data_IF_201710511361
#
_entry.id   IF_201710511361
#
_cell.length_a   1.000
_cell.length_b   1.000
_cell.length_c   1.000
_cell.angle_alpha   90.00
_cell.angle_beta   90.00
_cell.angle_gamma   90.00
#
_symmetry.space_group_name_H-M   'P 1'
#
loop_
_entity.id
_entity.type
_entity.pdbx_description
1 polymer ?
#
# COMPACT_ATOMS: atom_id res chain seq x y z
N UNK A 1 -5.03 -10.28 15.85
CA UNK A 1 -3.57 -11.15 15.85
C UNK A 1 -2.84 -10.40 16.82
N UNK A 2 -1.94 -10.89 17.82
CA UNK A 2 -1.50 -10.54 19.03
C UNK A 2 -0.24 -9.45 18.53
N UNK A 3 -0.47 -8.74 19.22
CA UNK A 3 1.13 -7.48 18.74
C UNK A 3 2.28 -8.41 18.75
N UNK A 4 2.83 -9.28 19.33
CA UNK A 4 4.16 -10.15 19.41
C UNK A 4 3.87 -10.70 18.27
N UNK A 5 3.43 -10.97 17.22
CA UNK A 5 3.77 -11.64 15.91
C UNK A 5 4.00 -10.44 14.75
N UNK A 6 4.16 -9.05 15.16
CA UNK A 6 4.26 -8.12 14.60
C UNK A 6 5.57 -7.79 14.72
N UNK A 7 6.10 -6.86 13.07
CA UNK A 7 7.36 -6.62 13.50
C UNK A 7 7.36 -5.10 12.75
N UNK A 8 8.22 -3.67 13.22
CA UNK A 8 8.32 -2.56 12.50
C UNK A 8 9.91 -2.97 11.46
N UNK A 9 9.65 -2.68 10.35
CA UNK A 9 10.40 -2.51 9.69
C UNK A 9 10.92 -0.92 9.27
N UNK A 10 11.55 -0.62 9.62
CA UNK A 10 12.54 1.12 9.30
C UNK A 10 12.89 0.84 8.51
N UNK A 11 12.91 1.95 7.11
CA UNK A 11 13.44 1.72 5.79
C UNK A 11 13.78 3.33 5.41
N UNK A 12 15.29 2.93 4.45
CA UNK A 12 15.44 4.15 3.75
C UNK A 12 14.23 3.84 1.96
N UNK A 13 14.01 5.17 1.75
CA UNK A 13 12.74 5.19 0.61
C UNK A 13 13.02 6.81 -0.43
N UNK A 14 12.89 6.55 -1.33
CA UNK A 14 13.01 7.90 -2.44
C UNK A 14 11.69 8.32 -2.19
N UNK A 15 11.38 9.92 -1.98
CA UNK A 15 10.39 10.75 -1.71
C UNK A 15 9.75 10.86 -2.99
N UNK A 16 8.78 11.71 -2.93
CA UNK A 16 8.17 12.39 -4.31
C UNK A 16 9.16 13.69 -4.40
N UNK A 17 9.67 13.94 -3.46
CA UNK A 17 10.66 15.16 -4.32
C UNK A 17 11.85 14.51 -4.68
N UNK A 18 11.94 13.26 -5.22
CA UNK A 18 13.54 12.57 -5.79
C UNK A 18 15.00 13.00 -4.89
N UNK A 19 14.22 12.70 -3.41
CA UNK A 19 15.36 12.77 -2.42
C UNK A 19 15.19 10.98 -1.45
N UNK A 20 16.18 10.96 -1.13
CA UNK A 20 16.45 9.78 -0.51
C UNK A 20 15.85 10.31 1.47
N UNK A 21 14.45 9.70 1.74
CA UNK A 21 13.98 9.88 3.33
C UNK A 21 14.16 8.66 3.98
N UNK A 22 14.54 8.53 5.23
CA UNK A 22 14.79 7.38 6.21
C UNK A 22 14.49 7.00 7.22
N UNK A 23 13.51 7.42 6.70
CA UNK A 23 12.12 7.79 8.30
C UNK A 23 11.01 6.91 8.25
N UNK A 24 11.08 6.09 6.92
CA UNK A 24 10.30 4.91 6.24
C UNK A 24 10.03 4.18 7.73
N UNK A 25 8.18 4.24 8.07
CA UNK A 25 8.17 3.02 8.85
C UNK A 25 6.58 1.99 8.35
N UNK A 26 7.05 1.02 8.67
CA UNK A 26 5.85 -0.23 8.10
C UNK A 26 6.03 -1.47 9.58
N UNK A 27 4.37 -1.52 9.59
CA UNK A 27 4.25 -2.64 10.85
C UNK A 27 3.89 -3.52 10.26
N UNK A 28 4.41 -5.01 10.08
CA UNK A 28 4.34 -6.19 8.95
C UNK A 28 3.66 -7.18 9.94
N UNK A 29 3.78 -8.39 9.65
CA UNK A 29 3.50 -9.88 10.26
C UNK A 29 5.20 -9.77 10.08
N UNK A 30 5.34 -10.68 11.26
CA UNK A 30 6.68 -11.17 11.40
C UNK A 30 7.14 -12.30 10.34
N UNK A 31 5.95 -13.05 9.59
CA UNK A 31 6.87 -14.25 8.98
C UNK A 31 6.69 -13.56 7.65
N UNK A 32 6.69 -12.27 7.34
CA UNK A 32 6.84 -11.52 5.72
C UNK A 32 7.52 -10.36 5.92
N UNK A 33 8.48 -9.85 6.78
CA UNK A 33 9.23 -8.72 7.18
C UNK A 33 10.62 -8.92 6.50
N UNK A 34 11.29 -9.91 6.34
CA UNK A 34 12.37 -10.35 4.99
C UNK A 34 11.60 -10.02 3.57
N UNK A 35 10.38 -10.88 3.59
CA UNK A 35 10.05 -10.78 2.12
C UNK A 35 9.82 -8.98 1.61
N UNK A 36 9.28 -8.65 2.40
CA UNK A 36 8.76 -7.08 2.16
C UNK A 36 10.13 -5.75 2.26
N UNK A 37 11.13 -6.79 2.72
CA UNK A 37 12.29 -5.98 3.21
C UNK A 37 13.39 -5.91 1.62
N UNK A 38 12.71 -7.30 1.09
CA UNK A 38 13.03 -7.59 -0.71
C UNK A 38 12.56 -6.94 -1.61
N UNK A 39 11.23 -6.49 -1.22
CA UNK A 39 10.12 -5.65 -2.26
C UNK A 39 10.88 -4.48 -1.55
N UNK A 40 11.10 -3.73 -0.93
CA UNK A 40 11.07 -2.28 -0.84
C UNK A 40 12.64 -2.28 -0.90
N UNK A 41 13.77 -2.73 -0.50
CA UNK A 41 14.98 -2.87 -1.55
C UNK A 41 14.81 -3.07 -3.30
N UNK A 42 14.16 -3.73 -3.80
CA UNK A 42 13.82 -3.44 -5.40
C UNK A 42 13.35 -2.04 -5.48
N UNK A 43 12.39 -1.55 -4.52
CA UNK A 43 11.57 -0.29 -5.20
C UNK A 43 12.46 0.88 -4.72
N UNK A 44 13.67 0.71 -3.52
CA UNK A 44 14.32 1.71 -4.03
C UNK A 44 15.30 1.72 -4.90
N UNK A 45 16.25 0.53 -5.36
CA UNK A 45 17.16 0.93 -6.63
C UNK A 45 16.24 1.26 -7.41
N UNK A 46 15.05 1.13 -8.18
CA UNK A 46 14.42 1.36 -9.26
C UNK A 46 13.57 3.36 -9.16
N UNK A 47 14.11 3.59 -7.50
CA UNK A 47 13.51 4.85 -7.38
C UNK A 47 12.12 5.29 -7.27
N UNK A 48 11.26 4.31 -7.01
CA UNK A 48 10.12 4.26 -6.80
C UNK A 48 9.62 5.23 -5.84
N UNK A 49 8.60 6.56 -5.93
CA UNK A 49 8.80 7.67 -5.43
C UNK A 49 7.45 7.35 -4.10
N UNK A 50 7.64 7.03 -3.16
CA UNK A 50 6.09 7.07 -1.83
C UNK A 50 6.17 8.34 -1.25
N UNK A 51 5.19 8.94 -0.98
CA UNK A 51 4.93 10.19 -0.61
C UNK A 51 5.03 9.89 1.16
N UNK A 52 5.14 9.16 1.85
CA UNK A 52 5.26 8.96 3.52
C UNK A 52 5.09 7.33 3.45
N UNK A 53 5.92 6.85 4.83
CA UNK A 53 5.38 5.75 4.97
C UNK A 53 5.28 5.98 6.84
N UNK A 54 4.06 5.76 7.04
CA UNK A 54 4.15 5.73 8.54
C UNK A 54 3.16 4.90 9.03
N UNK A 55 3.42 4.46 10.54
CA UNK A 55 2.51 3.20 10.93
C UNK A 55 0.90 4.21 11.01
N UNK A 56 -0.03 3.24 11.29
CA UNK A 56 -1.18 4.07 11.30
C UNK A 56 -1.72 4.55 12.90
N UNK A 57 -1.20 4.79 13.71
CA UNK A 57 -1.24 5.14 14.89
C UNK A 57 -0.76 6.39 14.99
N UNK A 58 -0.26 6.73 14.23
CA UNK A 58 -0.30 8.45 13.74
C UNK A 58 -1.37 8.98 13.54
N UNK A 59 -2.15 8.15 13.12
CA UNK A 59 -3.66 8.63 12.71
C UNK A 59 -4.41 7.54 13.74
N UNK A 60 -4.03 7.84 14.50
CA UNK A 60 -4.82 7.43 15.63
C UNK A 60 -6.23 5.66 15.28
N UNK A 61 -5.50 5.20 14.08
CA UNK A 61 -6.16 4.01 13.92
C UNK A 61 -6.92 4.32 12.40
N UNK A 62 -7.06 5.67 11.99
CA UNK A 62 -7.92 6.01 11.24
C UNK A 62 -7.75 5.95 9.93
N UNK A 63 -8.04 4.68 9.08
CA UNK A 63 -7.64 4.18 7.29
C UNK A 63 -8.02 5.59 6.83
N UNK A 64 -9.23 6.15 7.03
CA UNK A 64 -9.04 7.41 5.63
C UNK A 64 -8.21 9.01 6.14
N UNK A 65 -8.26 9.08 7.14
CA UNK A 65 -6.75 10.09 7.40
C UNK A 65 -5.65 9.81 6.91
N UNK A 66 -5.21 8.64 7.05
CA UNK A 66 -3.99 8.00 6.54
C UNK A 66 -4.17 7.96 5.15
N UNK A 67 -5.08 7.35 4.40
CA UNK A 67 -5.37 7.87 3.10
C UNK A 67 -5.32 9.53 2.52
N UNK A 68 -5.86 10.31 2.88
CA UNK A 68 -5.93 11.60 3.06
C UNK A 68 -4.73 12.43 3.14
N UNK A 69 -3.54 11.32 3.73
CA UNK A 69 -2.63 12.03 3.99
C UNK A 69 -1.97 11.35 2.84
N UNK A 70 -2.00 10.15 1.84
CA UNK A 70 -0.92 9.39 0.80
C UNK A 70 -0.48 8.85 1.71
N UNK A 71 -0.30 7.69 2.56
CA UNK A 71 0.31 7.26 3.84
C UNK A 71 0.51 5.50 3.14
N UNK A 72 1.43 5.64 2.51
CA UNK A 72 2.13 4.05 2.38
C UNK A 72 1.91 3.54 3.85
N UNK A 73 0.97 2.13 3.93
CA UNK A 73 1.35 1.51 5.32
C UNK A 73 0.41 0.34 5.17
N UNK A 74 0.71 -0.38 5.78
CA UNK A 74 0.96 -1.65 6.18
C UNK A 74 -0.16 -2.44 7.30
N UNK A 75 0.17 -2.84 8.37
CA UNK A 75 -0.98 -3.47 9.58
C UNK A 75 -2.00 -1.66 9.76
N UNK A 76 -3.33 -1.93 9.67
CA UNK A 76 -4.44 -1.80 10.41
C UNK A 76 -5.37 -2.60 10.82
N UNK A 77 -5.71 -2.49 12.43
CA UNK A 77 -6.54 -3.62 12.80
C UNK A 77 -8.23 -2.94 12.23
N UNK A 78 -8.68 -3.23 11.04
CA UNK A 78 -9.78 -2.73 10.69
C UNK A 78 -10.35 -4.17 10.01
N UNK A 79 -11.80 -3.95 9.60
CA UNK A 79 -12.45 -5.31 8.98
C UNK A 79 -12.14 -4.64 7.19
N UNK A 80 -12.31 -5.85 5.97
CA UNK A 80 -12.24 -5.23 4.84
C UNK A 80 -13.45 -4.04 4.37
N UNK A 81 -13.02 -3.32 3.30
CA UNK A 81 -14.27 -1.98 2.95
C UNK A 81 -15.53 -2.79 2.55
N UNK A 82 -16.97 -2.77 3.54
CA UNK A 82 -17.98 -2.57 2.86
C UNK A 82 -18.12 -4.64 3.16
N UNK A 83 -17.23 -5.06 4.19
CA UNK A 83 -17.12 -6.48 4.67
C UNK A 83 -17.40 -6.34 5.82
N UNK A 84 -17.90 -7.86 6.98
CA UNK A 84 -18.07 -7.93 8.33
C UNK A 84 -16.81 -8.66 8.49
N UNK A 85 -16.04 -9.58 7.42
CA UNK A 85 -14.52 -10.23 7.39
C UNK A 85 -13.79 -9.08 7.62
N UNK A 86 -12.34 -9.37 8.32
CA UNK A 86 -10.96 -8.83 8.57
C UNK A 86 -10.10 -8.31 7.15
N UNK A 87 -9.87 -7.27 7.15
CA UNK A 87 -8.90 -7.00 6.10
C UNK A 87 -7.45 -7.95 6.21
N UNK A 88 -7.06 -8.21 5.17
CA UNK A 88 -4.95 -8.34 5.16
C UNK A 88 -4.37 -7.66 6.19
N UNK A 89 -5.05 -5.96 5.96
CA UNK A 89 -4.09 -5.35 6.61
C UNK A 89 -4.23 -5.85 8.20
N UNK A 90 -5.17 -6.13 8.90
CA UNK A 90 -5.40 -6.55 10.11
C UNK A 90 -4.40 -7.72 10.78
N UNK A 91 -4.05 -8.48 9.48
CA UNK A 91 -3.20 -9.65 10.05
C UNK A 91 -1.67 -9.22 9.72
N UNK A 92 -1.46 -7.88 9.31
CA UNK A 92 0.14 -7.13 8.58
C UNK A 92 0.75 -7.45 7.41
N UNK A 93 -0.46 -8.28 6.44
CA UNK A 93 -0.32 -9.14 5.43
C UNK A 93 -0.32 -8.71 3.81
N UNK A 94 -0.85 -7.76 4.10
CA UNK A 94 -1.11 -6.27 3.46
C UNK A 94 -0.38 -5.20 3.29
N UNK A 95 -0.17 -4.51 2.08
CA UNK A 95 0.54 -3.23 1.79
C UNK A 95 -0.47 -2.00 1.15
N UNK A 96 -0.91 -0.82 1.22
CA UNK A 96 -1.55 0.50 0.42
C UNK A 96 0.08 1.03 0.26
N UNK A 97 -0.18 0.88 -1.07
CA UNK A 97 1.22 2.14 -1.67
C UNK A 97 0.82 3.29 -2.58
N UNK A 98 0.87 4.45 -1.75
CA UNK A 98 0.51 6.08 -2.08
C UNK A 98 -1.07 5.93 -2.71
N UNK A 99 -1.89 5.86 -1.59
CA UNK A 99 -3.56 5.40 -1.79
C UNK A 99 -4.09 6.38 -2.50
N UNK A 100 -3.13 7.87 -2.50
CA UNK A 100 -4.26 8.95 -3.45
C UNK A 100 -3.56 8.73 -5.43
N UNK A 101 -2.24 8.50 -5.40
CA UNK A 101 -2.03 8.26 -6.70
C UNK A 101 -2.57 6.78 -7.20
N UNK A 102 -2.84 5.91 -6.24
CA UNK A 102 -3.11 4.29 -6.74
C UNK A 102 -4.62 4.15 -5.79
N UNK A 103 -5.84 5.29 -5.84
CA UNK A 103 -7.32 4.74 -4.95
C UNK A 103 -7.65 3.34 -5.78
N UNK A 104 -8.50 3.18 -4.14
CA UNK A 104 -9.14 2.40 -4.70
C UNK A 104 -11.12 3.06 -5.31
N UNK A 105 -11.14 1.90 -6.33
CA UNK A 105 -12.18 2.38 -7.32
C UNK A 105 -13.09 1.48 -7.07
N UNK A 106 -14.08 1.97 -6.53
CA UNK A 106 -15.58 0.76 -6.10
C UNK A 106 -16.12 0.44 -7.69
N UNK A 107 -17.01 -0.49 -7.85
CA UNK A 107 -17.61 -1.17 -9.22
C UNK A 107 -18.70 -0.45 -9.81
N UNK A 108 -18.81 0.77 -8.91
CA UNK A 108 -19.49 1.74 -10.01
C UNK A 108 -18.76 3.03 -10.03
N UNK A 109 -17.53 3.20 -9.85
CA UNK A 109 -16.16 4.27 -10.35
C UNK A 109 -16.25 5.09 -9.44
N UNK A 110 -16.86 4.93 -8.16
CA UNK A 110 -16.37 5.88 -7.31
C UNK A 110 -15.37 5.94 -6.07
N UNK A 111 -14.58 7.37 -5.83
CA UNK A 111 -13.59 7.14 -4.91
C UNK A 111 -13.64 8.20 -4.53
N UNK A 112 -13.40 7.50 -3.08
CA UNK A 112 -13.64 8.19 -1.41
C UNK A 112 -13.11 9.96 -1.53
N UNK A 113 -11.77 9.53 -2.07
CA UNK A 113 -10.72 10.64 -1.81
C UNK A 113 -10.68 11.84 -2.55
N UNK A 114 -11.48 12.62 -2.53
CA UNK A 114 -11.60 13.61 -3.65
C UNK A 114 -10.54 14.61 -4.49
N UNK A 115 -9.39 14.52 -3.82
CA UNK A 115 -7.98 14.72 -4.05
C UNK A 115 -7.14 13.68 -5.12
N UNK A 116 -8.07 12.71 -5.13
CA UNK A 116 -6.94 11.55 -5.39
C UNK A 116 -7.98 10.60 -7.15
N UNK A 117 -9.23 11.03 -7.18
CA UNK A 117 -10.49 10.86 -8.29
C UNK A 117 -9.80 11.38 -9.42
N UNK A 118 -8.56 11.75 -9.88
CA UNK A 118 -7.94 11.95 -11.43
C UNK A 118 -7.06 11.06 -11.21
N UNK A 119 -6.39 10.00 -10.28
CA UNK A 119 -5.79 8.81 -10.44
C UNK A 119 -6.65 7.69 -10.96
N UNK A 120 -8.21 7.64 -11.02
CA UNK A 120 -9.00 6.73 -11.48
C UNK A 120 -8.81 6.49 -12.86
N UNK A 121 -7.71 7.87 -13.81
CA UNK A 121 -7.84 7.45 -15.10
C UNK A 121 -6.05 7.27 -15.49
N UNK A 122 -6.42 5.32 -15.64
CA UNK A 122 -5.25 4.69 -15.82
C UNK A 122 -4.24 4.85 -16.72
N UNK A 123 -4.71 6.25 -17.55
CA UNK A 123 -3.58 6.99 -18.93
C UNK A 123 -2.64 7.19 -18.31
N UNK A 124 -3.10 8.04 -16.96
CA UNK A 124 -2.17 8.99 -16.46
C UNK A 124 -0.69 8.25 -16.13
N UNK A 125 0.54 8.77 -15.70
CA UNK A 125 2.15 8.65 -15.82
C UNK A 125 2.28 9.50 -14.83
N UNK A 126 1.51 10.01 -14.34
CA UNK A 126 2.63 10.47 -13.06
C UNK A 126 3.21 10.05 -11.85
N UNK A 127 4.19 10.45 -11.33
CA UNK A 127 5.57 9.20 -10.33
C UNK A 127 4.34 8.61 -9.15
N UNK A 128 4.64 8.05 -8.88
CA UNK A 128 3.81 6.95 -8.37
C UNK A 128 2.76 5.96 -8.50
N UNK A 129 2.71 6.49 -9.42
CA UNK A 129 0.93 5.47 -10.05
C UNK A 129 1.19 4.46 -10.53
N UNK A 130 1.00 3.28 -10.54
CA UNK A 130 1.21 2.06 -10.67
C UNK A 130 0.29 0.99 -11.59
N UNK A 131 1.11 0.83 -12.93
CA UNK A 131 -0.02 0.00 -13.55
C UNK A 131 0.08 -1.59 -13.78
N UNK A 132 -0.60 -2.71 -14.19
CA UNK A 132 -0.35 -3.50 -14.37
C UNK A 132 0.76 -3.93 -15.39
N UNK A 133 1.91 -4.69 -14.88
CA UNK A 133 2.94 -4.97 -15.60
C UNK A 133 4.37 -4.36 -14.99
N UNK A 134 4.10 -2.89 -14.62
CA UNK A 134 4.84 -2.06 -13.82
C UNK A 134 6.18 -3.32 -12.90
N UNK A 135 6.93 -2.75 -12.43
CA UNK A 135 7.96 -3.29 -11.64
C UNK A 135 8.27 -3.21 -10.59
N UNK A 136 7.02 -2.53 -9.72
CA UNK A 136 6.58 -2.18 -8.22
C UNK A 136 5.65 -3.92 -8.14
N UNK A 137 4.56 -3.66 -9.34
CA UNK A 137 3.70 -5.07 -9.46
C UNK A 137 4.49 -6.06 -9.30
N UNK A 138 5.65 -6.36 -10.10
CA UNK A 138 6.53 -7.56 -10.14
C UNK A 138 7.18 -7.90 -9.15
N UNK A 139 7.41 -6.58 -8.55
CA UNK A 139 8.28 -6.91 -6.78
C UNK A 139 7.70 -7.42 -6.12
N UNK A 140 6.02 -7.04 -5.79
CA UNK A 140 5.56 -7.81 -5.12
C UNK A 140 4.98 -9.19 -5.44
N UNK A 141 4.96 -9.75 -7.06
CA UNK A 141 4.65 -10.62 -7.09
C UNK A 141 5.82 -11.72 -6.69
N UNK A 142 6.71 -11.30 -7.39
CA UNK A 142 8.32 -12.29 -7.06
C UNK A 142 8.49 -12.71 -5.11
N UNK A 143 7.42 -11.98 -4.32
CA UNK A 143 7.57 -12.67 -3.01
C UNK A 143 5.92 -13.67 -2.71
N UNK A 144 5.17 -13.72 -3.84
CA UNK A 144 3.99 -14.30 -4.44
C UNK A 144 2.84 -13.25 -3.85
N UNK A 145 2.87 -12.03 -3.64
CA UNK A 145 1.66 -11.22 -3.21
C UNK A 145 0.95 -10.79 -4.93
N UNK A 146 -0.31 -10.71 -4.62
CA UNK A 146 -1.39 -10.37 -5.78
C UNK A 146 -1.21 -9.05 -5.09
N UNK A 147 -2.15 -8.28 -6.40
CA UNK A 147 -2.07 -6.72 -6.07
C UNK A 147 -3.41 -6.71 -6.93
N UNK A 148 -4.53 -5.48 -5.72
CA UNK A 148 -5.85 -5.94 -5.98
C UNK A 148 -6.62 -5.07 -7.73
N UNK A 149 -4.89 -4.18 -7.97
CA UNK A 149 -5.85 -3.82 -9.56
C UNK A 149 -5.92 -4.38 -10.95
N UNK A 150 -5.43 -5.87 -10.16
CA UNK A 150 -5.97 -7.05 -10.80
C UNK A 150 -7.32 -8.15 -10.71
N UNK A 151 -8.29 -6.55 -9.77
CA UNK A 151 -9.68 -7.97 -9.52
C UNK A 151 -10.63 -7.42 -10.28
N UNK A 152 -11.69 -8.78 -10.03
CA UNK A 152 -12.58 -8.44 -11.20
C UNK A 152 -13.98 -7.83 -9.95
N UNK A 153 -14.44 -6.53 -10.89
CA UNK A 153 -15.30 -5.29 -10.26
C UNK A 153 -14.26 -4.30 -9.77
N UNK A 154 -14.90 -3.96 -8.71
CA UNK A 154 -13.45 -2.98 -8.23
C UNK A 154 -12.41 -3.24 -7.65
N UNK A 155 -11.10 -1.83 -8.24
CA UNK A 155 -10.11 -2.03 -8.39
C UNK A 155 -9.38 -1.22 -6.99
N UNK A 156 -8.77 -1.98 -6.36
CA UNK A 156 -7.97 -1.60 -5.64
C UNK A 156 -6.27 -1.26 -5.74
N UNK A 157 -5.91 0.08 -6.59
CA UNK A 157 -4.56 0.14 -7.31
C UNK A 157 -3.89 -0.15 -5.87
N UNK A 158 -3.65 0.45 -5.03
CA UNK A 158 -2.89 0.42 -3.94
C UNK A 158 -2.63 -0.70 -3.40
N UNK A 159 -3.31 -1.75 -3.32
CA UNK A 159 -3.37 -2.87 -2.76
C UNK A 159 -2.68 -4.05 -3.35
N UNK A 160 -1.70 -4.71 -1.85
CA UNK A 160 -1.00 -5.57 -2.48
C UNK A 160 -1.31 -6.60 -1.07
N UNK A 161 -1.31 -8.12 -1.40
CA UNK A 161 -1.49 -8.45 -0.26
C UNK A 161 -1.20 -10.21 -0.62
N UNK A 162 -0.81 -10.84 0.75
CA UNK A 162 -0.36 -12.41 0.77
C UNK A 162 -1.28 -13.12 -0.31
N UNK A 163 -2.38 -12.77 -0.34
CA UNK A 163 -3.63 -13.91 -0.98
C UNK A 163 -4.00 -13.38 -2.14
N UNK A 164 -3.93 -12.31 -2.75
CA UNK A 164 -4.12 -11.78 -3.44
C UNK A 164 -5.79 -11.00 -3.35
N UNK A 165 -6.15 -10.86 -2.19
CA UNK A 165 -7.69 -10.17 -2.09
C UNK A 165 -7.73 -9.42 -1.04
#
# INVERSE_FOLDING_TARGET
>A
MPVSGLRMIEMTYWGMDGRPHADGRLVVNARVADDLVTVFRKLYRMRYPIRRMEPVDVYKGSDFDSIEADNTSAFNCRPATGSSSWSQHAYGLAIDINPCENPYVSANGTVAHRKCVKFKNRKRRDPGVIHKGDAVVKAFASIGWGWGGDWRGAKDYQHFSSNGR
#
